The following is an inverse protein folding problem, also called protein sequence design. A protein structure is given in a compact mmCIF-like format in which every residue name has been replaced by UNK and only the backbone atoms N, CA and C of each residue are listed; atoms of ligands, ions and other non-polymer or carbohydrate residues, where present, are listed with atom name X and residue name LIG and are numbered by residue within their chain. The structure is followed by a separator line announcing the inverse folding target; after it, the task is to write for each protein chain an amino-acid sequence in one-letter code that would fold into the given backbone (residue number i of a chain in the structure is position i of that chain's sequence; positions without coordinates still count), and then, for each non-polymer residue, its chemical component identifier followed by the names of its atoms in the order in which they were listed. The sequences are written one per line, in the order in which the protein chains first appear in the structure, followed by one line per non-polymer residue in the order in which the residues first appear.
data_IF_127897688713
#
_entry.id   IF_127897688713
#
_cell.length_a   1.000
_cell.length_b   1.000
_cell.length_c   1.000
_cell.angle_alpha   90.00
_cell.angle_beta   90.00
_cell.angle_gamma   90.00
#
_symmetry.space_group_name_H-M   'P 1'
#
loop_
_entity.id
_entity.type
_entity.pdbx_description
1 polymer ?
#
# COMPACT_ATOMS: atom_id res chain seq x y z
N UNK A 1 -10.87 -22.71 -12.80
CA UNK A 1 -10.55 -22.23 -13.88
C UNK A 1 -8.91 -21.74 -12.79
N UNK A 2 -7.58 -21.87 -13.33
CA UNK A 2 -6.80 -22.03 -12.82
C UNK A 2 -6.32 -19.99 -12.45
N UNK A 3 -6.15 -18.98 -11.52
CA UNK A 3 -6.12 -18.07 -11.55
C UNK A 3 -4.82 -17.17 -12.02
N UNK A 4 -5.25 -16.07 -12.65
CA UNK A 4 -3.89 -15.76 -13.81
C UNK A 4 -3.80 -13.95 -13.38
N UNK A 5 -2.70 -13.61 -12.51
CA UNK A 5 -2.70 -12.17 -12.14
C UNK A 5 -2.04 -11.17 -12.51
N UNK A 6 -2.54 -10.13 -13.09
CA UNK A 6 -1.91 -8.99 -13.64
C UNK A 6 -1.77 -7.88 -12.47
N UNK A 7 -0.37 -7.73 -12.16
CA UNK A 7 0.50 -6.46 -10.77
C UNK A 7 0.61 -5.52 -11.99
N UNK A 8 -0.25 -4.28 -11.92
CA UNK A 8 0.09 -3.08 -12.42
C UNK A 8 0.77 -2.39 -11.49
N UNK A 9 2.00 -1.73 -11.91
CA UNK A 9 2.85 -1.58 -10.51
C UNK A 9 3.77 -2.17 -9.59
N UNK A 10 4.02 -3.00 -10.34
CA UNK A 10 4.89 -4.46 -9.79
C UNK A 10 6.12 -4.06 -9.33
N UNK A 11 6.94 -2.94 -9.57
CA UNK A 11 7.90 -2.10 -9.48
C UNK A 11 8.11 -1.21 -8.14
N UNK A 12 6.81 -1.31 -7.31
CA UNK A 12 6.62 0.14 -6.30
C UNK A 12 7.17 -1.29 -5.20
N UNK A 13 7.00 -0.54 -4.46
CA UNK A 13 7.06 -0.99 -2.50
C UNK A 13 6.47 -1.98 -2.57
N UNK A 14 4.65 -1.84 -2.27
CA UNK A 14 3.87 -3.22 -2.39
C UNK A 14 4.23 -4.02 -3.29
N UNK A 15 4.22 -3.49 -4.64
CA UNK A 15 4.00 -4.23 -5.45
C UNK A 15 5.30 -5.60 -6.14
N UNK A 16 6.17 -5.08 -5.62
CA UNK A 16 7.61 -5.86 -5.98
C UNK A 16 7.59 -7.49 -4.86
N UNK A 17 7.37 -7.16 -3.69
CA UNK A 17 6.72 -8.01 -2.20
C UNK A 17 5.30 -8.65 -2.51
N UNK A 18 4.00 -7.75 -2.97
CA UNK A 18 3.07 -8.57 -3.22
C UNK A 18 3.45 -9.58 -4.64
N UNK A 19 4.25 -9.28 -5.74
CA UNK A 19 4.29 -9.99 -6.49
C UNK A 19 5.22 -11.34 -6.45
N UNK A 20 6.50 -11.15 -5.71
CA UNK A 20 7.43 -12.51 -5.28
C UNK A 20 6.08 -13.44 -3.98
N UNK A 21 5.17 -12.76 -3.17
CA UNK A 21 4.39 -13.59 -2.45
C UNK A 21 3.69 -14.53 -3.52
N UNK A 22 2.49 -13.72 -4.25
CA UNK A 22 1.78 -13.97 -5.06
C UNK A 22 2.67 -15.31 -5.67
N UNK A 23 3.72 -15.28 -6.83
CA UNK A 23 4.26 -16.11 -7.35
C UNK A 23 4.30 -17.42 -6.65
N UNK A 24 4.91 -16.89 -5.25
CA UNK A 24 5.39 -18.25 -4.58
C UNK A 24 3.66 -19.36 -4.25
N UNK A 25 2.16 -18.65 -4.30
CA UNK A 25 1.10 -19.02 -3.89
C UNK A 25 0.63 -19.70 -5.11
N UNK A 26 0.57 -19.04 -6.18
CA UNK A 26 0.28 -19.12 -7.21
C UNK A 26 0.67 -19.56 -8.46
N UNK A 27 2.19 -19.61 -8.27
CA UNK A 27 2.72 -20.04 -9.47
C UNK A 27 3.94 -18.80 -10.39
N UNK A 28 5.21 -18.71 -10.63
CA UNK A 28 5.54 -17.79 -11.34
C UNK A 28 4.77 -17.24 -12.79
N UNK A 29 4.85 -18.22 -13.49
CA UNK A 29 4.13 -18.51 -14.82
C UNK A 29 2.35 -18.30 -14.50
N UNK A 30 1.77 -17.70 -13.86
CA UNK A 30 0.17 -17.39 -13.46
C UNK A 30 0.45 -15.74 -13.01
N UNK A 31 1.32 -15.44 -12.42
CA UNK A 31 1.56 -13.62 -12.36
C UNK A 31 2.66 -13.08 -12.92
N UNK A 32 2.15 -12.41 -13.62
CA UNK A 32 2.08 -10.67 -14.55
C UNK A 32 2.85 -9.94 -13.91
N UNK A 33 4.18 -9.14 -13.75
CA UNK A 33 4.31 -8.26 -13.18
C UNK A 33 4.05 -7.24 -14.37
N UNK A 34 3.97 -6.00 -14.13
CA UNK A 34 4.10 -4.85 -14.95
C UNK A 34 4.26 -3.50 -14.34
N UNK A 35 5.02 -2.51 -14.88
CA UNK A 35 5.35 -1.31 -14.55
C UNK A 35 5.46 -0.57 -15.80
N UNK A 36 5.71 0.76 -15.73
CA UNK A 36 6.03 1.43 -16.74
C UNK A 36 7.63 1.39 -17.29
N UNK A 37 8.33 0.97 -16.67
CA UNK A 37 9.59 0.43 -16.60
C UNK A 37 9.87 -0.99 -16.44
N UNK A 38 11.08 -1.25 -16.76
CA UNK A 38 11.68 -2.56 -16.13
C UNK A 38 11.51 -2.20 -15.13
N UNK A 39 11.24 -3.39 -14.24
CA UNK A 39 11.65 -3.81 -12.89
C UNK A 39 13.07 -3.83 -12.59
N UNK A 40 13.07 -4.35 -11.18
CA UNK A 40 14.55 -5.02 -11.12
C UNK A 40 14.81 -6.70 -11.68
N UNK A 41 16.06 -7.34 -11.51
CA UNK A 41 16.71 -8.05 -12.11
C UNK A 41 15.77 -9.35 -11.58
N UNK A 42 15.47 -8.66 -10.05
CA UNK A 42 14.70 -10.45 -9.43
C UNK A 42 13.12 -10.71 -9.90
N UNK A 43 12.66 -9.27 -9.94
CA UNK A 43 11.27 -9.49 -10.53
C UNK A 43 11.20 -9.62 -12.15
N UNK A 44 12.21 -9.46 -12.67
CA UNK A 44 12.14 -9.84 -14.04
C UNK A 44 12.46 -11.11 -14.30
N UNK A 45 13.75 -11.68 -13.87
CA UNK A 45 13.90 -13.26 -13.71
C UNK A 45 12.99 -14.38 -13.15
N UNK A 46 11.92 -14.06 -12.15
CA UNK A 46 11.17 -14.87 -11.25
C UNK A 46 10.09 -14.96 -12.15
N UNK A 47 9.39 -14.27 -12.98
CA UNK A 47 8.32 -15.32 -13.95
C UNK A 47 7.78 -13.85 -15.40
N UNK A 48 6.35 -14.15 -15.69
CA UNK A 48 6.43 -12.82 -16.92
C UNK A 48 6.30 -11.26 -16.35
N UNK A 49 6.83 -10.69 -16.92
CA UNK A 49 6.72 -8.95 -16.99
C UNK A 49 6.92 -8.24 -18.02
N UNK A 50 5.74 -7.15 -17.81
CA UNK A 50 5.09 -6.76 -19.25
C UNK A 50 5.39 -4.96 -18.87
N UNK A 51 5.62 -4.21 -19.95
CA UNK A 51 6.02 -2.92 -19.90
C UNK A 51 5.01 -2.14 -20.08
N UNK A 52 4.07 -1.69 -19.16
CA UNK A 52 2.52 -0.97 -19.52
C UNK A 52 2.34 0.07 -18.71
N UNK A 53 2.02 1.01 -19.60
CA UNK A 53 1.11 2.52 -18.92
C UNK A 53 0.07 2.25 -18.39
N UNK A 54 -0.01 1.99 -17.01
CA UNK A 54 -1.58 1.79 -16.20
C UNK A 54 -2.67 3.01 -16.71
N UNK A 55 -2.79 3.31 -17.39
CA UNK A 55 -3.26 4.76 -18.10
C UNK A 55 -4.03 4.38 -19.16
N UNK A 56 -3.10 3.26 -19.61
CA UNK A 56 -3.58 2.59 -21.48
C UNK A 56 -4.55 1.35 -21.35
N UNK A 57 -5.97 1.88 -21.56
CA UNK A 57 -6.47 0.80 -20.86
C UNK A 57 -6.58 -0.61 -22.38
N UNK A 58 -5.77 0.13 -23.28
CA UNK A 58 -6.09 -0.61 -24.48
C UNK A 58 -4.60 -1.99 -24.18
N UNK A 59 -3.53 -1.47 -23.87
CA UNK A 59 -2.28 -1.81 -23.72
C UNK A 59 -2.69 -2.96 -22.65
N UNK A 60 -3.71 -2.35 -21.55
CA UNK A 60 -3.80 -3.79 -20.51
C UNK A 60 -4.74 -4.57 -20.90
N UNK A 61 -5.62 -4.35 -21.34
CA UNK A 61 -6.38 -5.01 -22.39
C UNK A 61 -5.82 -6.25 -23.00
N UNK A 62 -4.79 -6.02 -24.03
CA UNK A 62 -4.00 -6.31 -24.82
C UNK A 62 -3.22 -7.94 -23.77
N UNK A 63 -2.73 -7.41 -23.00
CA UNK A 63 -2.16 -8.50 -21.52
C UNK A 63 -2.88 -8.89 -21.17
N UNK A 64 -4.01 -8.82 -21.00
CA UNK A 64 -5.54 -9.50 -20.18
C UNK A 64 -5.39 -10.33 -21.36
N UNK A 65 -5.57 -10.13 -22.47
CA UNK A 65 -6.15 -11.42 -23.75
C UNK A 65 -4.83 -12.41 -23.89
N UNK A 66 -3.76 -11.64 -23.69
CA UNK A 66 -2.41 -12.55 -24.02
C UNK A 66 -1.98 -13.76 -23.04
N UNK A 67 -2.65 -13.28 -22.17
CA UNK A 67 -2.31 -14.45 -21.26
C UNK A 67 -3.45 -14.77 -20.05
N UNK A 68 -4.63 -14.24 -20.41
CA UNK A 68 -5.62 -15.29 -20.00
C UNK A 68 -6.45 -14.55 -18.55
N UNK A 69 -5.48 -13.15 -18.23
CA UNK A 69 -5.71 -12.35 -16.64
C UNK A 69 -7.20 -12.66 -16.33
N UNK A 70 -7.67 -13.38 -15.31
CA UNK A 70 -8.51 -13.38 -14.08
C UNK A 70 -8.52 -12.16 -13.18
N UNK A 71 -7.74 -11.76 -13.06
CA UNK A 71 -7.44 -10.70 -11.84
C UNK A 71 -6.27 -9.46 -11.94
N UNK A 72 -6.76 -8.40 -11.36
CA UNK A 72 -5.81 -7.31 -11.82
C UNK A 72 -5.57 -6.52 -10.17
N UNK A 73 -4.54 -6.44 -9.71
CA UNK A 73 -4.01 -6.01 -8.90
C UNK A 73 -3.38 -4.51 -9.25
N UNK A 74 -4.22 -3.65 -8.96
CA UNK A 74 -3.66 -2.20 -9.46
C UNK A 74 -2.91 -1.21 -8.39
N UNK A 75 -1.75 -1.45 -8.03
CA UNK A 75 -0.78 -0.81 -7.26
C UNK A 75 0.13 0.59 -7.86
N UNK A 76 -0.29 1.00 -9.49
CA UNK A 76 0.41 2.09 -9.80
C UNK A 76 -0.34 3.43 -9.31
N UNK A 77 0.41 3.85 -8.78
CA UNK A 77 0.11 5.39 -8.45
C UNK A 77 0.95 6.36 -7.70
N UNK A 78 0.31 7.73 -7.80
CA UNK A 78 1.71 8.73 -7.65
C UNK A 78 0.98 9.11 -5.65
N UNK A 79 1.95 9.32 -5.02
CA UNK A 79 2.19 9.15 -3.98
C UNK A 79 1.31 10.39 -3.09
N UNK A 80 1.19 10.99 -1.80
CA UNK A 80 1.10 12.04 -1.64
C UNK A 80 2.24 13.26 -1.51
N UNK A 81 3.21 12.69 -1.01
CA UNK A 81 4.04 13.97 -1.19
C UNK A 81 4.62 14.39 -2.50
N UNK A 82 4.71 13.69 -3.08
CA UNK A 82 4.83 13.83 -5.15
C UNK A 82 3.76 14.23 -5.65
N UNK A 83 2.55 13.71 -5.29
CA UNK A 83 1.21 14.00 -5.74
C UNK A 83 1.22 15.73 -5.18
N UNK A 84 1.11 16.13 -4.57
CA UNK A 84 1.46 17.95 -4.25
C UNK A 84 1.95 18.66 -4.94
N UNK A 85 3.48 17.96 -5.21
CA UNK A 85 4.29 18.85 -6.41
C UNK A 85 3.84 19.02 -8.14
N UNK A 86 3.15 17.80 -8.03
CA UNK A 86 2.17 17.60 -9.66
C UNK A 86 0.51 17.26 -9.84
N UNK A 87 0.06 17.81 -8.82
CA UNK A 87 -1.29 17.52 -8.33
C UNK A 87 -2.44 16.95 -9.63
N UNK A 88 -2.40 17.90 -10.77
CA UNK A 88 -3.02 17.13 -11.95
C UNK A 88 -2.38 16.19 -12.46
N UNK A 89 -1.27 15.73 -12.41
CA UNK A 89 -0.72 14.29 -13.20
C UNK A 89 -0.99 13.31 -12.14
N UNK A 90 -1.09 13.37 -10.88
CA UNK A 90 -0.90 12.54 -9.88
C UNK A 90 -2.92 12.10 -9.66
N UNK A 91 -3.76 13.21 -10.11
CA UNK A 91 -5.06 13.23 -10.46
C UNK A 91 -5.33 12.20 -11.68
N UNK A 92 -4.67 12.46 -12.75
CA UNK A 92 -4.99 11.85 -13.70
C UNK A 92 -4.02 10.51 -13.79
N UNK A 93 -3.19 9.78 -13.21
CA UNK A 93 -2.76 8.62 -12.96
C UNK A 93 -3.81 8.08 -12.86
N UNK A 94 -3.60 8.21 -11.18
CA UNK A 94 -4.58 7.63 -9.87
C UNK A 94 -6.17 7.23 -10.67
N UNK A 95 -6.41 8.66 -11.29
CA UNK A 95 -8.04 8.08 -11.53
C UNK A 95 -8.40 7.14 -12.83
N UNK A 96 -6.93 7.68 -13.94
CA UNK A 96 -7.44 6.61 -15.21
C UNK A 96 -7.37 5.49 -15.21
N UNK A 97 -6.21 5.47 -14.56
CA UNK A 97 -5.66 4.10 -14.60
C UNK A 97 -7.03 3.34 -13.45
N UNK A 98 -7.33 3.51 -12.42
CA UNK A 98 -8.73 2.67 -11.49
C UNK A 98 -9.87 2.83 -13.18
N UNK A 99 -10.16 3.61 -13.33
CA UNK A 99 -11.41 3.47 -14.37
C UNK A 99 -10.97 2.40 -15.66
N UNK A 100 -9.47 2.76 -15.96
CA UNK A 100 -9.23 1.96 -17.27
C UNK A 100 -9.73 -0.08 -16.73
N UNK A 101 -9.28 0.02 -15.55
CA UNK A 101 -9.32 -1.36 -14.80
C UNK A 101 -10.49 -1.92 -14.54
N UNK A 102 -11.32 -1.21 -14.28
CA UNK A 102 -13.07 -1.07 -13.81
C UNK A 102 -13.73 -1.06 -15.01
N UNK A 103 -13.21 -0.98 -16.26
CA UNK A 103 -14.02 -0.71 -17.52
C UNK A 103 -13.58 -2.17 -18.33
N UNK A 104 -12.72 -2.25 -17.82
CA UNK A 104 -12.09 -4.49 -18.32
C UNK A 104 -13.06 -5.09 -17.32
N UNK A 105 -12.98 -5.19 -16.25
CA UNK A 105 -13.64 -6.03 -15.30
C UNK A 105 -15.33 -5.58 -15.54
N UNK A 106 -15.98 -4.41 -16.12
CA UNK A 106 -16.80 -4.22 -15.96
C UNK A 106 -17.48 -5.25 -17.25
N UNK A 107 -16.37 -4.64 -18.77
CA UNK A 107 -17.00 -5.56 -19.86
C UNK A 107 -16.31 -7.01 -19.80
N UNK A 108 -16.36 -7.55 -18.44
CA UNK A 108 -16.02 -9.02 -18.06
C UNK A 108 -14.82 -9.98 -18.63
N UNK A 109 -14.00 -9.11 -18.97
CA UNK A 109 -12.67 -9.80 -19.37
C UNK A 109 -12.16 -10.39 -18.16
N UNK A 110 -11.61 -9.78 -17.53
CA UNK A 110 -11.11 -10.38 -16.04
C UNK A 110 -12.51 -10.23 -14.35
N UNK A 111 -12.45 -11.34 -13.50
CA UNK A 111 -13.38 -11.49 -13.03
C UNK A 111 -13.43 -10.81 -11.30
N UNK A 112 -12.11 -10.36 -11.57
CA UNK A 112 -11.87 -9.55 -9.53
C UNK A 112 -11.05 -8.22 -9.77
N UNK A 113 -11.13 -7.60 -9.26
CA UNK A 113 -10.01 -6.32 -9.05
C UNK A 113 -9.61 -6.06 -7.55
N UNK A 114 -8.51 -6.14 -7.04
CA UNK A 114 -7.67 -4.98 -6.13
C UNK A 114 -7.17 -3.95 -6.46
N UNK A 115 -7.69 -2.78 -5.73
CA UNK A 115 -7.29 -1.27 -5.90
C UNK A 115 -7.02 -0.74 -4.06
N UNK A 116 -6.08 -0.62 -3.94
CA UNK A 116 -5.56 0.14 -2.63
C UNK A 116 -5.89 1.30 -2.49
N UNK A 117 -6.85 1.75 -1.07
CA UNK A 117 -7.34 2.84 -0.63
C UNK A 117 -5.77 3.26 0.48
N UNK A 118 -6.16 3.97 0.78
CA UNK A 118 -4.99 4.55 2.22
C UNK A 118 -5.51 6.08 2.85
N UNK A 119 -5.42 5.68 4.13
CA UNK A 119 -5.74 6.50 5.21
C UNK A 119 -5.60 8.05 5.06
N UNK A 120 -4.66 8.20 3.74
CA UNK A 120 -4.99 9.55 3.09
C UNK A 120 -6.19 9.84 2.69
N UNK A 121 -7.61 9.30 2.48
CA UNK A 121 -8.82 9.68 2.49
C UNK A 121 -9.61 10.00 3.43
N UNK A 122 -8.77 9.86 4.64
CA UNK A 122 -8.88 10.42 6.21
C UNK A 122 -8.74 12.17 6.13
N UNK A 123 -9.45 13.05 6.38
CA UNK A 123 -9.06 14.35 6.71
C UNK A 123 -8.83 15.29 7.94
N UNK A 124 -8.69 16.31 8.26
CA UNK A 124 -8.54 17.04 9.77
C UNK A 124 -10.13 17.07 10.65
N UNK A 125 -11.10 16.97 9.86
CA UNK A 125 -12.29 16.55 10.16
C UNK A 125 -12.78 15.07 10.75
N UNK A 126 -11.91 14.04 9.99
CA UNK A 126 -12.08 12.60 10.46
C UNK A 126 -11.72 12.22 12.11
N UNK A 127 -12.49 12.09 12.58
CA UNK A 127 -12.37 11.48 14.32
C UNK A 127 -10.75 10.79 14.40
N UNK A 128 -10.26 11.47 15.33
CA UNK A 128 -8.43 11.37 15.38
C UNK A 128 -7.89 9.40 16.28
N UNK A 129 -8.80 9.42 17.05
CA UNK A 129 -8.99 7.83 18.13
C UNK A 129 -10.05 7.13 17.22
N UNK A 130 -9.41 5.64 17.33
CA UNK A 130 -10.44 4.84 16.63
C UNK A 130 -11.14 4.82 15.68
N UNK A 131 -10.57 5.86 14.58
CA UNK A 131 -11.61 5.95 13.42
C UNK A 131 -12.16 5.09 12.52
N UNK A 132 -13.70 4.94 12.92
CA UNK A 132 -14.72 4.06 12.47
C UNK A 132 -14.83 3.75 11.24
N UNK A 133 -15.32 3.07 10.32
CA UNK A 133 -15.15 2.57 9.05
C UNK A 133 -16.06 3.60 8.29
N UNK A 134 -17.46 4.13 8.56
CA UNK A 134 -18.27 5.18 8.55
C UNK A 134 -17.83 6.59 9.31
N UNK A 135 -17.30 7.27 8.16
CA UNK A 135 -16.87 8.48 8.57
C UNK A 135 -16.92 9.64 8.03
N UNK A 136 -16.77 11.03 8.84
CA UNK A 136 -16.18 12.22 7.59
C UNK A 136 -15.16 12.03 6.88
N UNK A 137 -15.05 12.09 5.68
CA UNK A 137 -13.57 11.82 4.92
C UNK A 137 -13.93 13.03 4.47
N UNK A 138 -12.66 13.95 4.28
CA UNK A 138 -12.55 15.59 4.00
C UNK A 138 -10.88 15.69 3.98
N UNK A 139 -10.14 14.75 3.09
CA UNK A 139 -8.70 14.91 2.49
C UNK A 139 -8.27 16.03 2.41
N UNK A 140 -7.19 16.59 2.59
CA UNK A 140 -7.11 17.41 2.42
C UNK A 140 -5.38 17.87 1.15
N UNK A 141 -5.62 16.33 0.42
CA UNK A 141 -4.02 16.21 -0.59
C UNK A 141 -4.69 15.53 -1.85
N UNK A 142 -4.21 16.39 -2.84
CA UNK A 142 -4.63 15.31 -3.87
C UNK A 142 -4.55 14.13 -4.33
N UNK A 143 -3.64 13.41 -3.51
CA UNK A 143 -3.60 12.25 -3.16
C UNK A 143 -5.23 11.41 -2.33
N UNK A 144 -5.01 12.01 -1.19
CA UNK A 144 -6.37 11.57 -0.59
C UNK A 144 -7.86 11.91 -1.40
N UNK A 145 -8.02 12.66 -2.17
CA UNK A 145 -8.87 12.95 -3.05
C UNK A 145 -9.41 12.11 -4.01
N UNK A 146 -7.62 11.47 -4.64
CA UNK A 146 -8.15 10.70 -5.47
C UNK A 146 -8.52 9.27 -5.08
N UNK A 147 -8.32 8.92 -4.04
CA UNK A 147 -8.44 7.96 -2.73
C UNK A 147 -10.07 7.80 -2.59
N UNK A 148 -10.57 8.91 -1.88
CA UNK A 148 -11.85 8.78 -2.13
C UNK A 148 -12.88 8.42 -2.66
N UNK A 149 -12.35 9.40 -4.08
CA UNK A 149 -13.20 9.51 -5.02
C UNK A 149 -12.97 8.15 -6.05
N UNK A 150 -12.14 7.38 -5.93
CA UNK A 150 -11.66 5.85 -5.74
C UNK A 150 -12.38 4.98 -5.22
N UNK A 151 -12.55 5.20 -4.32
CA UNK A 151 -13.40 4.17 -2.98
C UNK A 151 -14.91 4.09 -3.74
N UNK A 152 -15.41 5.39 -3.91
CA UNK A 152 -16.53 5.57 -4.58
C UNK A 152 -17.18 4.67 -6.34
N UNK A 153 -16.18 5.66 -6.80
CA UNK A 153 -15.86 4.45 -8.10
C UNK A 153 -16.13 2.89 -7.37
N UNK A 154 -15.11 2.15 -7.14
CA UNK A 154 -15.31 1.27 -7.11
C UNK A 154 -16.65 0.54 -6.06
N UNK A 155 -17.52 1.14 -5.57
CA UNK A 155 -18.66 1.10 -5.02
C UNK A 155 -19.47 1.23 -6.01
N UNK A 156 -19.65 2.08 -6.95
CA UNK A 156 -20.14 2.41 -8.00
C UNK A 156 -20.32 1.41 -8.78
N UNK A 157 -18.89 1.03 -9.29
CA UNK A 157 -18.98 -0.13 -10.35
C UNK A 157 -19.78 -1.74 -9.75
N UNK A 158 -19.12 -1.89 -8.33
CA UNK A 158 -20.00 -2.94 -7.66
C UNK A 158 -21.51 -3.13 -8.02
N UNK A 159 -22.09 -1.93 -7.48
CA UNK A 159 -23.26 -1.81 -7.66
C UNK A 159 -24.01 -2.13 -8.79
N UNK A 160 -24.12 -1.12 -9.84
CA UNK A 160 -24.38 -1.03 -10.90
C UNK A 160 -23.64 -2.07 -11.60
N UNK A 161 -22.39 -2.72 -11.87
CA UNK A 161 -22.11 -3.61 -12.83
C UNK A 161 -21.87 -4.61 -12.55
N UNK A 162 -22.36 -5.28 -11.04
CA UNK A 162 -21.27 -6.49 -10.71
C UNK A 162 -19.89 -6.70 -10.35
N UNK A 163 -19.63 -5.19 -10.76
CA UNK A 163 -17.95 -5.43 -10.52
C UNK A 163 -17.04 -6.41 -9.15
N UNK A 164 -16.59 -7.33 -9.05
CA UNK A 164 -15.84 -8.11 -7.91
C UNK A 164 -14.82 -7.15 -7.64
N UNK A 165 -14.64 -5.70 -7.04
CA UNK A 165 -13.83 -4.69 -6.69
C UNK A 165 -13.71 -4.78 -5.22
N UNK A 166 -12.49 -4.93 -4.66
CA UNK A 166 -12.28 -5.16 -3.11
C UNK A 166 -10.76 -4.00 -2.84
N UNK A 167 -11.29 -3.45 -2.19
CA UNK A 167 -9.98 -2.35 -1.15
C UNK A 167 -9.73 -2.43 0.03
N UNK A 168 -8.33 -1.57 -0.03
CA UNK A 168 -8.72 -1.79 1.47
C UNK A 168 -7.73 -0.10 2.01
N UNK A 169 -8.23 -0.22 2.52
CA UNK A 169 -7.22 1.81 3.23
C UNK A 169 -5.70 1.35 4.31
N UNK A 170 -5.04 1.22 3.56
CA UNK A 170 -3.78 0.81 3.90
C UNK A 170 -3.23 1.61 5.24
N UNK A 171 -2.70 1.54 5.82
CA UNK A 171 -2.08 2.43 7.16
C UNK A 171 -0.54 2.84 6.64
N UNK A 172 -0.17 3.51 7.15
CA UNK A 172 1.54 3.92 6.58
C UNK A 172 1.88 2.37 6.75
N UNK A 173 3.01 1.98 5.37
CA UNK A 173 3.75 0.23 5.59
C UNK A 173 4.97 0.77 5.65
N UNK A 174 5.50 -0.06 6.24
CA UNK A 174 7.07 -0.21 6.28
C UNK A 174 7.51 -1.73 6.03
N UNK A 175 8.53 -1.42 5.45
CA UNK A 175 8.92 -2.25 5.09
C UNK A 175 10.69 -1.98 5.19
N UNK A 176 11.63 -3.08 4.29
CA UNK A 176 13.21 -2.81 4.57
C UNK A 176 13.74 -3.29 3.34
N UNK A 177 12.83 -3.90 2.35
CA UNK A 177 13.38 -4.55 1.06
C UNK A 177 13.47 -3.09 -0.55
N UNK A 178 12.28 -2.17 0.16
CA UNK A 178 12.55 -0.75 -0.62
C UNK A 178 12.77 0.28 -0.06
N UNK A 179 13.52 1.03 -0.21
CA UNK A 179 14.18 2.58 0.30
C UNK A 179 12.71 3.58 0.23
N UNK A 180 12.35 4.26 0.59
CA UNK A 180 11.35 4.57 0.54
C UNK A 180 11.35 5.97 -0.69
N UNK A 181 9.59 6.05 -1.13
CA UNK A 181 9.17 6.65 -2.24
C UNK A 181 8.68 7.94 -2.56
N UNK A 182 8.87 8.70 -1.29
CA UNK A 182 8.31 10.28 -1.14
C UNK A 182 6.63 10.38 -0.23
N UNK A 183 6.68 9.55 0.22
CA UNK A 183 5.13 9.54 1.56
C UNK A 183 5.47 9.99 2.82
N UNK A 184 4.26 10.12 3.35
CA UNK A 184 4.36 11.22 4.56
C UNK A 184 4.89 10.07 6.09
N UNK A 185 4.34 9.02 5.56
CA UNK A 185 5.45 8.06 6.46
C UNK A 185 6.14 6.76 6.49
N UNK A 186 6.95 7.81 5.39
CA UNK A 186 8.54 7.23 4.88
C UNK A 186 9.57 7.13 5.60
N UNK A 187 9.24 8.11 6.77
CA UNK A 187 10.30 8.50 8.62
C UNK A 187 10.30 7.27 8.92
N UNK A 188 9.21 6.29 8.85
CA UNK A 188 9.17 4.61 9.53
C UNK A 188 10.13 3.62 8.90
N UNK A 189 10.12 4.02 7.46
CA UNK A 189 11.11 3.09 6.28
C UNK A 189 12.53 3.85 6.56
N UNK A 190 12.88 4.97 6.23
CA UNK A 190 14.22 5.78 6.27
C UNK A 190 14.65 5.79 7.98
N UNK A 191 14.30 5.72 8.96
CA UNK A 191 15.28 5.77 9.86
C UNK A 191 15.56 4.34 10.16
N UNK A 192 15.29 3.10 9.98
CA UNK A 192 15.99 1.89 9.98
C UNK A 192 17.26 1.44 9.02
N UNK A 193 16.97 1.91 8.03
CA UNK A 193 18.41 2.60 6.87
C UNK A 193 19.37 3.33 7.54
N UNK A 194 19.08 4.50 7.78
CA UNK A 194 20.06 5.34 8.72
C UNK A 194 20.37 5.32 9.65
N UNK A 195 19.83 4.24 10.89
CA UNK A 195 20.30 3.61 12.04
C UNK A 195 21.21 2.28 11.75
N UNK A 196 20.95 1.56 10.67
CA UNK A 196 22.19 0.54 9.92
C UNK A 196 23.23 1.25 9.15
N UNK A 197 23.19 2.38 8.90
CA UNK A 197 24.17 2.93 7.65
C UNK A 197 24.66 3.73 8.51
N UNK A 198 24.03 4.75 9.17
CA UNK A 198 24.86 5.72 10.02
C UNK A 198 24.80 6.02 11.61
N UNK A 199 24.17 5.00 12.13
CA UNK A 199 23.82 5.01 13.21
C UNK A 199 22.84 6.56 13.82
N UNK A 200 22.32 7.14 12.98
CA UNK A 200 21.70 8.26 13.35
C UNK A 200 20.59 8.56 12.53
N UNK A 201 19.66 9.69 12.88
CA UNK A 201 18.35 9.93 11.88
C UNK A 201 17.77 11.39 12.13
N UNK A 202 17.55 12.36 11.32
CA UNK A 202 16.69 13.25 11.48
C UNK A 202 15.51 13.05 10.76
N UNK A 203 14.48 13.28 12.12
CA UNK A 203 13.18 13.28 11.43
C UNK A 203 12.46 14.45 11.30
N UNK A 204 11.71 14.03 10.33
CA UNK A 204 11.00 14.94 9.81
C UNK A 204 9.52 15.12 10.00
N UNK A 205 9.38 14.61 11.25
CA UNK A 205 8.13 14.62 12.32
C UNK A 205 8.54 14.81 13.20
N UNK A 206 7.41 15.03 14.18
CA UNK A 206 7.57 15.42 15.46
C UNK A 206 7.53 14.56 16.33
N UNK A 207 8.34 14.21 17.47
CA UNK A 207 8.80 13.00 18.07
C UNK A 207 7.68 12.17 18.47
N UNK A 208 6.06 13.17 19.04
CA UNK A 208 4.89 12.10 19.23
C UNK A 208 3.88 12.01 18.39
N UNK A 209 4.63 12.47 16.79
CA UNK A 209 3.36 12.22 16.06
C UNK A 209 2.88 11.10 15.79
N UNK A 210 1.55 10.82 16.39
CA UNK A 210 1.11 9.32 16.22
C UNK A 210 0.67 9.55 15.08
N UNK A 211 0.40 7.86 14.59
CA UNK A 211 0.30 7.63 13.16
C UNK A 211 0.14 5.88 12.86
N UNK A 212 -1.12 5.30 12.62
CA UNK A 212 -1.36 3.97 12.03
C UNK A 212 -0.27 3.71 11.43
N UNK A 213 -0.01 2.73 11.65
CA UNK A 213 1.44 1.81 11.03
C UNK A 213 0.99 -0.03 10.71
N UNK A 214 1.89 -0.76 9.75
CA UNK A 214 1.93 -1.77 9.38
C UNK A 214 3.22 -2.06 9.09
N UNK A 215 3.09 -3.44 9.04
CA UNK A 215 4.40 -3.64 8.32
C UNK A 215 4.09 -4.67 7.42
N UNK A 216 5.12 -4.53 6.00
CA UNK A 216 4.72 -4.92 4.92
C UNK A 216 4.12 -6.63 4.61
N UNK A 217 4.88 -7.12 5.49
CA UNK A 217 4.33 -8.43 5.40
C UNK A 217 3.08 -8.61 5.58
N UNK A 218 2.06 -8.00 6.80
CA UNK A 218 0.55 -7.79 7.15
C UNK A 218 0.27 -7.36 6.11
N UNK A 219 0.75 -6.33 5.30
CA UNK A 219 0.10 -5.85 4.19
C UNK A 219 -0.42 -6.66 2.81
N UNK A 220 1.07 -7.28 2.59
CA UNK A 220 0.45 -8.71 1.50
C UNK A 220 -0.37 -9.46 1.94
N UNK A 221 -0.18 -9.86 3.26
CA UNK A 221 -1.08 -10.60 3.84
C UNK A 221 -2.91 -10.38 3.67
N UNK A 222 -2.96 -9.48 4.01
CA UNK A 222 -4.18 -8.69 4.27
C UNK A 222 -4.53 -8.27 3.14
N UNK A 223 -3.81 -8.19 1.71
CA UNK A 223 -4.30 -8.32 0.16
C UNK A 223 -4.65 -9.40 -0.31
N UNK A 224 -3.76 -10.50 -0.01
CA UNK A 224 -3.64 -11.76 -0.33
C UNK A 224 -5.24 -11.99 0.21
N UNK A 225 -5.63 -12.23 1.91
CA UNK A 225 -6.86 -12.75 2.31
C UNK A 225 -7.86 -12.24 1.52
N UNK A 226 -8.02 -10.70 1.88
CA UNK A 226 -9.46 -9.83 1.51
C UNK A 226 -9.46 -10.41 -0.34
N UNK A 227 -8.14 -10.90 -1.14
CA UNK A 227 -8.88 -11.54 -2.50
C UNK A 227 -8.83 -12.95 -2.27
N UNK A 228 -8.81 -13.36 -1.53
CA UNK A 228 -9.40 -14.93 -1.93
C UNK A 228 -10.35 -15.32 -0.60
N UNK A 229 -10.65 -14.24 0.49
CA UNK A 229 -12.07 -14.46 0.93
C UNK A 229 -13.29 -15.00 0.26
N UNK A 230 -14.70 -14.99 0.13
CA UNK A 230 -15.13 -15.62 -0.37
C UNK A 230 -16.17 -13.92 -0.82
N UNK A 231 -17.12 -13.81 -2.36
CA UNK A 231 -17.57 -12.47 -2.28
C UNK A 231 -18.88 -12.14 -1.04
N UNK A 232 -19.50 -13.33 -0.60
CA UNK A 232 -20.50 -13.01 0.35
C UNK A 232 -19.74 -12.14 1.46
N UNK A 233 -18.64 -12.79 1.18
CA UNK A 233 -18.09 -12.09 3.27
C UNK A 233 -17.44 -10.72 3.31
N UNK A 234 -17.33 -9.95 1.68
CA UNK A 234 -17.07 -8.80 1.19
C UNK A 234 -18.31 -7.52 1.47
N UNK A 235 -18.30 -7.46 2.58
CA UNK A 235 -20.11 -6.15 2.70
C UNK A 235 -19.15 -4.86 2.52
N UNK A 236 -18.29 -4.85 2.13
CA UNK A 236 -17.72 -3.54 2.25
C UNK A 236 -17.30 -3.39 0.95
N UNK A 237 -17.66 -2.33 -0.19
CA UNK A 237 -17.21 -2.35 -1.63
C UNK A 237 -16.36 -0.67 -2.05
N UNK A 238 -16.32 -0.18 -0.92
CA UNK A 238 -15.65 1.29 -1.06
C UNK A 238 -14.23 1.00 -0.77
N UNK A 239 -13.55 0.37 0.64
CA UNK A 239 -12.65 -0.28 0.97
C UNK A 239 -12.95 -0.51 2.54
N UNK A 240 -12.04 -0.99 3.22
CA UNK A 240 -11.96 -1.80 4.57
C UNK A 240 -10.58 -0.76 5.23
N UNK A 241 -10.69 -0.36 6.37
CA UNK A 241 -10.20 0.08 7.44
C UNK A 241 -9.29 -1.05 7.95
N UNK A 242 -7.57 -0.80 7.85
CA UNK A 242 -6.89 -1.64 8.31
C UNK A 242 -5.97 -1.03 9.31
N UNK A 243 -5.79 -1.51 10.38
CA UNK A 243 -5.11 -0.84 11.62
C UNK A 243 -3.70 -3.04 12.15
N UNK A 244 -3.06 -2.36 12.59
CA UNK A 244 -1.83 -2.75 13.15
C UNK A 244 -1.21 -2.71 14.08
N UNK A 245 -0.45 -1.25 14.31
CA UNK A 245 0.26 -0.76 15.00
C UNK A 245 -0.28 0.83 14.90
N UNK A 246 -0.04 1.75 16.63
CA UNK A 246 -0.81 2.99 16.01
C UNK A 246 0.98 3.77 17.23
N UNK A 247 1.85 4.03 16.31
CA UNK A 247 3.28 4.23 16.53
C UNK A 247 3.83 5.60 16.35
N UNK A 248 4.45 6.16 17.30
CA UNK A 248 5.09 7.64 17.25
C UNK A 248 6.77 7.39 16.61
N UNK A 249 7.79 8.16 16.58
CA UNK A 249 9.07 8.28 15.63
C UNK A 249 9.56 8.00 16.98
N UNK A 250 9.42 8.51 18.09
CA UNK A 250 10.06 7.86 19.32
C UNK A 250 10.27 7.10 19.90
N UNK A 251 8.78 6.22 19.82
CA UNK A 251 8.61 4.79 20.10
C UNK A 251 9.36 3.79 18.83
N UNK A 252 9.57 4.42 18.41
CA UNK A 252 10.10 3.13 16.89
C UNK A 252 11.63 3.74 16.84
N UNK A 253 12.09 4.79 17.32
CA UNK A 253 13.69 5.13 17.75
C UNK A 253 14.30 4.19 19.28
N UNK A 254 13.02 4.10 20.15
CA UNK A 254 13.38 3.34 21.02
C UNK A 254 13.61 1.70 20.98
N UNK A 255 12.85 1.21 19.98
CA UNK A 255 12.79 -0.15 19.52
C UNK A 255 14.15 -0.47 18.54
N UNK A 256 14.73 0.81 18.00
CA UNK A 256 16.06 0.75 17.29
C UNK A 256 17.01 0.54 18.06
N UNK A 257 17.46 1.60 19.34
CA UNK A 257 17.95 1.32 20.27
C UNK A 257 18.05 0.16 21.31
N UNK A 258 17.33 -0.56 21.14
CA UNK A 258 17.39 -2.42 21.83
C UNK A 258 18.33 -2.68 21.07
N UNK A 259 18.55 -2.78 19.93
CA UNK A 259 19.32 -3.40 18.93
C UNK A 259 20.54 -2.77 18.34
N UNK A 260 20.68 -1.26 18.38
CA UNK A 260 21.99 -0.60 17.83
C UNK A 260 21.90 0.70 19.09
N UNK A 261 22.69 0.43 20.57
CA UNK A 261 22.06 1.00 21.48
C UNK A 261 22.56 2.89 21.46
N UNK A 262 23.64 2.42 20.69
CA UNK A 262 23.82 4.33 20.68
C UNK A 262 23.81 4.84 18.91
N UNK A 263 22.33 4.68 18.59
CA UNK A 263 21.52 5.07 17.74
C UNK A 263 20.83 6.69 18.32
N UNK A 264 20.94 7.61 17.67
CA UNK A 264 20.49 9.03 17.69
C UNK A 264 19.08 9.66 17.26
N UNK A 265 18.33 10.12 17.53
CA UNK A 265 17.66 10.85 16.82
C UNK A 265 17.52 12.27 16.92
N UNK A 266 16.78 13.22 15.70
CA UNK A 266 16.98 14.97 16.06
C UNK A 266 15.67 14.50 15.29
N UNK A 267 14.43 15.74 15.67
CA UNK A 267 13.51 15.72 14.72
C UNK A 267 13.51 17.52 14.24
N UNK A 268 13.27 17.33 13.17
CA UNK A 268 12.92 18.84 12.55
C UNK A 268 11.64 18.76 11.09
N UNK A 269 10.87 18.45 11.98
CA UNK A 269 9.22 18.82 10.75
C UNK A 269 9.39 19.76 10.28
N UNK A 270 8.78 19.11 8.72
CA UNK A 270 8.47 19.58 7.79
C UNK A 270 7.21 19.78 7.13
N UNK A 271 7.04 20.28 5.77
CA UNK A 271 5.79 20.40 4.99
C UNK A 271 4.67 19.13 5.58
N UNK A 272 5.36 18.11 5.46
CA UNK A 272 5.01 17.22 5.46
C UNK A 272 4.50 16.50 6.80
N UNK A 273 4.58 17.45 8.22
CA UNK A 273 3.96 17.87 9.57
C UNK A 273 2.54 17.61 9.36
N UNK A 274 2.23 19.21 8.28
CA UNK A 274 0.74 19.13 8.20
C UNK A 274 -0.20 18.00 7.82
N UNK A 275 0.52 17.67 6.33
CA UNK A 275 -0.43 16.24 6.66
C UNK A 275 -0.86 15.47 7.21
N UNK A 276 0.35 14.84 8.11
CA UNK A 276 0.62 13.55 9.44
C UNK A 276 -0.30 14.21 9.72
N UNK A 277 -0.43 15.00 10.88
CA UNK A 277 -1.45 16.09 11.38
C UNK A 277 -2.90 15.80 11.10
N UNK A 278 -3.53 16.15 9.82
CA UNK A 278 -4.96 15.57 8.83
C UNK A 278 -4.98 14.19 9.28
N UNK A 279 -4.06 13.18 9.75
CA UNK A 279 -4.45 11.81 9.15
C UNK A 279 -5.29 11.81 10.44
N UNK A 280 -5.93 10.48 10.57
CA UNK A 280 -6.31 9.67 11.82
C UNK A 280 -4.65 8.95 12.91
N UNK A 281 -4.95 8.86 13.94
CA UNK A 281 -3.95 8.59 15.22
C UNK A 281 -4.02 7.13 14.84
N UNK A 282 -5.15 6.59 15.33
CA UNK A 282 -5.84 5.16 15.05
C UNK A 282 -6.70 4.78 14.32
N UNK A 283 -7.10 3.48 14.27
CA UNK A 283 -7.99 3.21 12.98
C UNK A 283 -8.83 2.13 13.59
N UNK A 284 -10.00 2.07 13.69
CA UNK A 284 -11.34 0.77 14.04
C UNK A 284 -11.08 0.05 12.66
N UNK A 285 -10.78 -1.49 12.85
CA UNK A 285 -10.75 -2.11 11.97
C UNK A 285 -12.16 -3.28 12.50
N UNK A 286 -12.36 -3.34 13.09
CA UNK A 286 -13.54 -4.22 13.70
C UNK A 286 -14.43 -5.42 12.62
N UNK A 287 -14.41 -3.87 11.13
CA UNK A 287 -15.21 -4.80 10.00
C UNK A 287 -14.27 -6.03 9.36
N UNK A 288 -12.63 -5.54 9.64
CA UNK A 288 -12.27 -6.21 8.40
C UNK A 288 -11.82 -7.69 9.31
N UNK A 289 -11.87 -7.66 10.14
CA UNK A 289 -11.60 -8.73 11.48
C UNK A 289 -12.60 -9.78 11.47
N UNK A 290 -13.93 -9.05 11.23
CA UNK A 290 -15.56 -9.78 11.67
C UNK A 290 -15.50 -10.26 9.85
N UNK A 291 -15.77 -9.59 9.71
CA UNK A 291 -16.12 -9.77 7.83
C UNK A 291 -15.63 -10.55 7.53
N UNK A 292 -13.67 -10.76 7.11
CA UNK A 292 -12.85 -11.74 6.68
C UNK A 292 -11.91 -12.29 7.21
N UNK A 293 -11.72 -12.09 8.89
CA UNK A 293 -10.51 -12.75 9.73
C UNK A 293 -9.76 -12.24 9.40
N UNK A 294 -9.62 -10.86 8.90
CA UNK A 294 -8.04 -9.72 9.38
C UNK A 294 -7.47 -10.02 10.67
N UNK A 295 -6.42 -10.43 10.87
CA UNK A 295 -5.59 -10.10 11.77
C UNK A 295 -3.74 -9.83 11.56
N UNK A 296 -3.35 -8.64 12.14
CA UNK A 296 -1.92 -8.62 12.06
C UNK A 296 -1.22 -9.81 12.88
N UNK A 297 -0.10 -9.62 12.41
CA UNK A 297 1.25 -10.57 12.80
C UNK A 297 2.25 -9.90 13.65
N UNK A 298 2.45 -8.93 13.15
CA UNK A 298 3.79 -8.07 13.57
C UNK A 298 3.36 -6.82 14.60
N UNK A 299 4.25 -7.03 15.73
CA UNK A 299 4.15 -5.67 16.79
C UNK A 299 5.29 -4.73 16.39
N UNK A 300 5.45 -4.00 16.85
CA UNK A 300 6.42 -3.17 17.28
C UNK A 300 8.34 -3.88 17.19
N UNK A 301 7.94 -4.47 18.11
CA UNK A 301 9.18 -4.93 18.65
C UNK A 301 9.62 -5.93 17.37
N UNK A 302 8.76 -6.76 16.97
CA UNK A 302 9.19 -8.78 16.19
C UNK A 302 9.16 -7.50 14.36
N UNK A 303 8.86 -6.51 14.46
CA UNK A 303 8.60 -6.19 13.23
C UNK A 303 10.53 -5.46 13.35
N UNK A 304 10.71 -4.26 13.85
CA UNK A 304 11.49 -4.05 14.24
C UNK A 304 13.27 -4.93 14.37
N UNK A 305 12.81 -5.78 15.06
CA UNK A 305 14.17 -6.80 15.34
C UNK A 305 14.01 -7.48 13.68
N UNK A 306 13.32 -7.95 12.80
CA UNK A 306 12.96 -8.30 11.57
C UNK A 306 14.13 -7.36 10.29
N UNK A 307 13.84 -6.43 10.68
CA UNK A 307 14.07 -5.20 9.34
C UNK A 307 15.65 -5.00 10.01
N UNK A 308 15.64 -4.66 11.24
CA UNK A 308 17.47 -4.43 11.44
C UNK A 308 18.12 -6.00 10.89
N UNK A 309 17.54 -7.13 11.60
CA UNK A 309 18.20 -8.67 10.90
C UNK A 309 18.56 -8.18 9.24
N UNK A 310 17.52 -8.15 8.76
CA UNK A 310 17.55 -7.92 7.16
C UNK A 310 18.72 -7.00 6.97
N UNK A 311 18.55 -5.66 7.04
CA UNK A 311 19.73 -4.83 6.85
C UNK A 311 21.02 -4.76 7.13
N UNK A 312 20.87 -5.53 8.17
CA UNK A 312 22.30 -5.50 8.62
C UNK A 312 22.94 -6.70 7.98
N UNK A 313 22.32 -8.35 7.55
CA UNK A 313 22.48 -9.02 6.96
C UNK A 313 23.37 -8.38 4.94
N UNK A 314 22.03 -7.57 4.86
CA UNK A 314 23.10 -6.86 3.37
C UNK A 314 24.15 -5.96 3.63
N UNK A 315 24.27 -5.22 4.82
CA UNK A 315 25.26 -4.79 5.16
C UNK A 315 26.07 -5.61 4.75
N UNK A 316 26.50 -6.81 5.28
CA UNK A 316 27.29 -7.59 5.34
C UNK A 316 28.02 -8.64 3.88
N UNK A 317 27.06 -8.24 2.99
CA UNK A 317 27.18 -8.92 1.30
C UNK A 317 27.70 -7.75 0.69
N UNK A 318 27.29 -6.81 0.73
CA UNK A 318 27.91 -5.29 -0.24
C UNK A 318 29.66 -4.92 1.00
#
# INVERSE_FOLDING_TARGET
MSQIILVLGASGQIGGELTEKLRTIYGSNHVIASDIRNGDSLLMSSGPFEIIDATDKEAILTVVKKYGVTQIYLLAAMLSATGEKYPKKAWDLNMTSLLAVLDIAKEKYISQVYWPSSIAAFGPTSPKINTPQKTIMEPSTVYGISKISGEFWCNYYHEKYDVDVRSLRYPGIISWKTKPGGGTTDYAVDIFFKAVEHGSFECFLHENTRLPMMYMEDAVNATIQIMQATPKDIKIRTSYNLSAMDITPKELAEEIKQAIPNFTISYRPDSRQKIADSWPQSIDDTKARKDWNWSHNFTISSMAKDILKNLQAQKVKN
#
